data_IF_577594348128
#
_entry.id   IF_577594348128
#
_cell.length_a   1.000
_cell.length_b   1.000
_cell.length_c   1.000
_cell.angle_alpha   90.00
_cell.angle_beta   90.00
_cell.angle_gamma   90.00
#
_symmetry.space_group_name_H-M   'P 1'
#
loop_
_entity.id
_entity.type
_entity.pdbx_description
1 polymer ?
#
# COMPACT_ATOMS: atom_id res chain seq x y z
N UNK A 1 -33.32 31.59 -7.40
CA UNK A 1 -31.13 31.46 -7.54
C UNK A 1 -30.91 30.41 -6.49
N UNK A 2 -30.68 28.97 -6.97
CA UNK A 2 -29.75 28.69 -6.13
C UNK A 2 -28.64 28.48 -6.26
N UNK A 3 -28.02 28.83 -5.37
CA UNK A 3 -26.28 28.37 -5.50
C UNK A 3 -25.81 26.88 -4.93
N UNK A 4 -25.49 26.74 -5.23
CA UNK A 4 -25.00 25.10 -5.23
C UNK A 4 -23.56 25.35 -4.15
N UNK A 5 -23.94 24.82 -3.23
CA UNK A 5 -22.94 24.73 -2.24
C UNK A 5 -21.57 23.81 -3.05
N UNK A 6 -20.51 24.25 -3.34
CA UNK A 6 -19.45 23.49 -3.68
C UNK A 6 -19.34 22.40 -2.52
N UNK A 7 -19.22 21.39 -1.91
CA UNK A 7 -18.88 20.61 -0.98
C UNK A 7 -17.20 20.20 -0.87
N UNK A 8 -16.80 20.94 -0.60
CA UNK A 8 -15.19 20.83 -0.62
C UNK A 8 -14.94 19.69 0.09
N UNK A 9 -14.75 18.45 -0.50
CA UNK A 9 -14.41 17.28 -0.08
C UNK A 9 -12.74 17.29 0.26
N UNK A 10 -12.37 17.55 1.91
CA UNK A 10 -11.81 17.55 3.06
C UNK A 10 -11.20 15.86 2.20
N UNK A 11 -9.93 16.27 2.03
CA UNK A 11 -8.83 14.78 1.72
C UNK A 11 -8.82 14.30 2.98
N UNK A 12 -9.63 13.26 3.47
CA UNK A 12 -9.22 13.24 4.80
C UNK A 12 -7.63 12.24 4.66
N UNK A 13 -6.70 12.28 6.05
CA UNK A 13 -5.45 11.43 5.60
C UNK A 13 -5.95 10.19 5.20
N UNK A 14 -5.06 9.55 4.08
CA UNK A 14 -5.34 8.05 4.10
C UNK A 14 -5.11 7.21 5.13
N UNK A 15 -6.06 6.46 5.17
CA UNK A 15 -5.96 5.24 6.22
C UNK A 15 -4.61 4.62 6.15
N UNK A 16 -3.68 4.73 6.92
CA UNK A 16 -2.24 4.13 6.93
C UNK A 16 -2.43 2.62 8.19
N UNK A 17 -1.59 1.83 7.55
CA UNK A 17 -1.81 0.69 8.83
C UNK A 17 -0.80 0.98 10.22
N UNK A 18 -1.09 0.44 10.87
CA UNK A 18 0.25 0.77 12.45
C UNK A 18 1.57 0.71 12.27
N UNK A 19 2.10 2.46 12.56
CA UNK A 19 3.11 2.60 12.94
C UNK A 19 4.10 1.43 13.61
N UNK A 20 5.12 0.70 12.84
CA UNK A 20 6.28 -0.07 13.46
C UNK A 20 7.11 0.78 13.60
N UNK A 21 7.85 0.79 14.65
CA UNK A 21 9.30 1.41 14.98
C UNK A 21 10.16 1.34 13.59
N UNK A 22 10.58 2.08 12.72
CA UNK A 22 11.47 2.37 12.08
C UNK A 22 10.59 2.33 10.36
N UNK A 23 9.17 2.00 10.38
CA UNK A 23 8.50 2.17 9.14
C UNK A 23 8.36 0.76 8.70
N UNK A 24 9.04 0.09 9.15
CA UNK A 24 9.33 -1.21 8.40
C UNK A 24 7.86 -2.48 8.34
N UNK A 25 7.91 -3.46 7.45
CA UNK A 25 6.80 -4.69 7.55
C UNK A 25 5.24 -3.89 7.86
N UNK A 26 5.47 -3.09 7.11
CA UNK A 26 3.72 -2.26 6.42
C UNK A 26 3.90 -1.64 4.72
N UNK A 27 2.54 -1.23 4.45
CA UNK A 27 2.48 -0.43 3.22
C UNK A 27 2.39 0.32 3.93
N UNK A 28 3.05 1.65 2.67
CA UNK A 28 3.04 3.14 2.75
C UNK A 28 1.28 3.86 3.31
N UNK A 29 0.68 2.96 2.56
CA UNK A 29 -0.92 3.98 2.26
C UNK A 29 -1.66 2.73 1.87
N UNK A 30 -2.57 2.49 2.31
CA UNK A 30 -3.94 1.84 1.52
C UNK A 30 -5.03 3.52 1.28
N UNK A 31 -5.59 2.35 -0.04
CA UNK A 31 -6.89 3.37 -0.41
C UNK A 31 -7.69 2.81 -1.03
N UNK A 32 -9.31 3.62 -1.52
CA UNK A 32 -9.95 2.78 -2.56
C UNK A 32 -10.12 3.30 -3.60
N UNK A 33 -10.06 2.53 -4.44
CA UNK A 33 -10.81 3.01 -5.21
C UNK A 33 -12.37 3.36 -5.70
N UNK A 34 -12.67 4.37 -7.00
CA UNK A 34 -14.05 4.75 -7.08
C UNK A 34 -15.24 3.82 -6.87
N UNK A 35 -14.82 2.43 -7.57
CA UNK A 35 -15.16 1.05 -7.58
C UNK A 35 -15.27 0.64 -6.02
N UNK A 36 -14.89 0.82 -5.20
CA UNK A 36 -14.67 0.29 -3.59
C UNK A 36 -13.01 -0.46 -3.69
N UNK A 37 -12.44 -0.64 -4.87
CA UNK A 37 -11.13 -1.96 -4.95
C UNK A 37 -10.55 -1.38 -4.14
N UNK A 38 -9.66 -2.12 -3.51
CA UNK A 38 -8.61 -1.67 -2.43
C UNK A 38 -7.21 -1.59 -3.55
N UNK A 39 -6.54 -0.21 -3.01
CA UNK A 39 -5.17 -0.13 -3.46
C UNK A 39 -4.08 -0.03 -2.74
N UNK A 40 -3.12 -0.21 -2.96
CA UNK A 40 -1.70 -0.44 -2.13
C UNK A 40 -0.79 0.65 -3.15
N UNK A 41 -0.39 1.48 -2.33
CA UNK A 41 0.13 2.69 -2.74
C UNK A 41 1.68 2.55 -1.71
N UNK A 42 2.82 1.74 -2.70
CA UNK A 42 3.83 2.39 -2.22
C UNK A 42 4.85 3.76 -2.93
N UNK A 43 5.17 4.57 -2.36
CA UNK A 43 6.16 5.70 -2.00
C UNK A 43 7.19 5.68 -2.73
N UNK A 44 8.06 6.19 -3.10
CA UNK A 44 9.49 6.26 -3.33
C UNK A 44 10.00 7.45 -3.46
N UNK A 45 11.01 7.87 -3.33
CA UNK A 45 12.07 9.79 -3.73
C UNK A 45 12.66 9.17 -5.43
N UNK A 46 13.07 9.72 -6.02
CA UNK A 46 12.82 10.05 -7.50
C UNK A 46 14.43 8.70 -8.13
N UNK A 47 15.08 8.69 -7.11
CA UNK A 47 16.59 7.75 -7.54
C UNK A 47 16.30 6.50 -6.66
N UNK A 48 14.83 5.93 -5.83
CA UNK A 48 15.07 4.93 -4.81
C UNK A 48 14.06 3.79 -6.02
N UNK A 49 15.05 2.70 -5.10
CA UNK A 49 14.44 1.70 -6.03
C UNK A 49 13.19 0.70 -5.14
N UNK A 50 12.44 -0.36 -5.97
CA UNK A 50 11.67 -1.06 -5.06
C UNK A 50 12.42 -2.33 -4.08
N UNK A 51 12.38 -2.34 -3.10
CA UNK A 51 13.15 -3.11 -1.98
C UNK A 51 12.75 -4.52 -2.17
N UNK A 52 14.06 -5.22 -1.83
CA UNK A 52 13.81 -6.92 -1.20
C UNK A 52 13.34 -6.79 -0.25
N UNK A 53 13.25 -8.02 0.28
CA UNK A 53 12.41 -8.62 1.64
C UNK A 53 13.19 -10.08 1.74
N UNK A 54 13.16 -10.35 2.94
CA UNK A 54 12.53 -11.78 3.21
C UNK A 54 11.22 -12.07 3.59
N UNK A 55 10.68 -13.13 2.69
CA UNK A 55 9.25 -13.20 2.87
C UNK A 55 9.35 -14.05 4.25
N UNK A 56 7.54 -13.60 4.72
CA UNK A 56 7.16 -14.20 5.76
C UNK A 56 5.69 -14.34 5.91
N UNK A 57 5.44 -15.73 5.87
CA UNK A 57 4.32 -16.37 5.69
C UNK A 57 4.53 -17.96 5.25
N UNK A 58 3.60 -18.24 5.57
CA UNK A 58 3.16 -20.23 5.04
C UNK A 58 3.90 -20.50 3.58
N UNK A 59 3.81 -19.54 2.62
CA UNK A 59 4.30 -20.26 1.50
C UNK A 59 5.17 -19.05 0.55
N UNK A 60 5.79 -17.99 1.26
CA UNK A 60 7.22 -17.15 1.27
C UNK A 60 7.92 -16.95 2.29
N UNK A 61 7.93 -17.98 3.28
CA UNK A 61 9.26 -18.40 4.34
C UNK A 61 10.75 -18.43 3.70
N UNK A 62 11.48 -17.82 4.08
CA UNK A 62 12.81 -18.18 3.31
C UNK A 62 13.13 -17.39 1.25
N UNK A 63 12.34 -17.12 1.24
CA UNK A 63 12.36 -16.68 -0.08
C UNK A 63 12.83 -15.42 -0.08
N UNK A 64 12.91 -14.74 -0.99
CA UNK A 64 13.42 -12.78 -1.21
C UNK A 64 11.98 -12.93 -2.24
N UNK A 65 11.54 -11.77 -2.11
CA UNK A 65 10.36 -11.22 -2.25
C UNK A 65 10.39 -9.75 -2.31
N UNK A 66 10.20 -9.46 -4.03
CA UNK A 66 9.75 -8.00 -4.07
C UNK A 66 8.97 -6.98 -4.04
N UNK A 67 8.99 -5.68 -3.58
CA UNK A 67 7.70 -4.69 -3.62
C UNK A 67 6.99 -5.04 -4.98
N UNK A 68 5.80 -4.96 -4.79
CA UNK A 68 5.11 -5.11 -6.58
C UNK A 68 4.50 -6.14 -6.46
N UNK A 69 5.08 -7.18 -6.24
CA UNK A 69 4.48 -8.67 -6.35
C UNK A 69 3.66 -9.19 -5.20
N UNK A 70 3.07 -10.14 -5.74
CA UNK A 70 1.32 -10.91 -4.72
C UNK A 70 2.43 -11.58 -3.50
N UNK A 71 3.67 -12.35 -3.57
CA UNK A 71 4.38 -13.09 -2.21
C UNK A 71 4.79 -11.42 -1.75
N UNK A 72 5.11 -10.50 -1.68
CA UNK A 72 5.72 -9.18 -0.93
C UNK A 72 4.12 -9.18 0.08
N UNK A 73 3.00 -8.62 -1.03
CA UNK A 73 1.68 -8.56 -0.46
C UNK A 73 1.35 -9.72 0.35
N UNK A 74 1.50 -10.47 0.32
CA UNK A 74 1.30 -11.93 1.13
C UNK A 74 2.44 -11.94 2.71
N UNK A 75 3.60 -11.40 2.54
CA UNK A 75 4.33 -10.83 3.20
C UNK A 75 4.03 -10.16 4.33
N UNK A 76 3.79 -8.97 3.47
CA UNK A 76 3.37 -8.07 4.83
C UNK A 76 1.89 -8.04 5.64
N UNK A 77 1.07 -8.66 4.86
CA UNK A 77 0.06 -9.28 5.52
C UNK A 77 -0.26 -9.79 6.19
N UNK A 78 1.28 -11.33 6.57
CA UNK A 78 1.62 -12.04 7.61
C UNK A 78 2.16 -11.39 8.63
N UNK A 79 2.63 -10.55 8.37
CA UNK A 79 3.46 -9.34 9.56
C UNK A 79 2.26 -8.56 9.83
N UNK A 80 0.98 -7.92 9.42
CA UNK A 80 -0.07 -7.78 9.63
C UNK A 80 -0.77 -8.53 11.02
N UNK A 81 -0.89 -9.55 10.66
CA UNK A 81 -1.61 -10.38 11.16
C UNK A 81 -0.78 -11.13 12.69
N UNK A 82 0.17 -10.89 12.95
CA UNK A 82 1.49 -11.57 14.08
C UNK A 82 1.28 -9.95 15.10
N UNK A 83 0.68 -9.16 14.46
CA UNK A 83 0.61 -7.61 15.31
C UNK A 83 -1.19 -7.69 15.48
N UNK A 84 -2.08 -8.49 15.30
CA UNK A 84 -3.63 -8.00 15.60
C UNK A 84 -3.86 -8.21 16.98
N UNK A 85 -2.99 -8.49 18.03
CA UNK A 85 -3.18 -8.32 19.46
C UNK A 85 -2.94 -6.57 19.88
N UNK A 86 -1.77 -6.36 19.31
CA UNK A 86 -1.20 -5.00 19.27
C UNK A 86 -2.30 -4.11 18.61
N UNK A 87 -2.50 -4.59 17.38
CA UNK A 87 -3.48 -3.64 16.35
C UNK A 87 -4.52 -4.31 15.46
N UNK A 88 -5.46 -4.18 16.58
CA UNK A 88 -6.36 -4.89 15.48
C UNK A 88 -6.72 -4.47 13.92
N UNK A 89 -6.68 -2.97 13.83
CA UNK A 89 -6.86 -2.60 12.76
C UNK A 89 -5.55 -3.23 11.72
N UNK A 90 -4.20 -3.53 12.25
CA UNK A 90 -3.82 -4.59 10.88
C UNK A 90 -4.31 -5.91 11.03
N UNK A 91 -4.23 -6.35 11.77
CA UNK A 91 -5.72 -7.45 11.56
C UNK A 91 -6.94 -7.30 10.30
N UNK A 92 -8.08 -5.91 10.46
CA UNK A 92 -8.54 -6.13 9.76
C UNK A 92 -7.83 -5.83 8.34
N UNK A 93 -7.34 -4.39 8.26
CA UNK A 93 -6.39 -4.39 6.58
C UNK A 93 -6.01 -6.02 5.96
N UNK A 94 -5.26 -6.85 6.94
CA UNK A 94 -4.87 -7.78 6.55
C UNK A 94 -6.18 -8.58 5.71
N UNK A 95 -7.03 -8.84 6.69
CA UNK A 95 -8.22 -9.78 6.09
C UNK A 95 -9.02 -9.18 4.68
N UNK A 96 -8.83 -7.71 4.67
CA UNK A 96 -9.03 -7.29 3.33
C UNK A 96 -8.55 -6.97 2.29
N UNK A 97 -6.98 -7.06 2.64
CA UNK A 97 -6.04 -7.43 1.55
C UNK A 97 -6.28 -8.45 0.95
N UNK A 98 -6.41 -9.85 1.73
CA UNK A 98 -6.17 -11.12 1.56
C UNK A 98 -7.68 -11.30 0.53
N UNK A 99 -8.77 -11.03 0.82
CA UNK A 99 -9.87 -11.09 0.00
C UNK A 99 -9.78 -10.34 -1.48
N UNK A 100 -8.92 -9.32 -1.06
CA UNK A 100 -8.88 -8.82 -2.84
C UNK A 100 -7.74 -9.66 -3.58
N UNK A 101 -6.67 -10.07 -2.74
CA UNK A 101 -6.00 -11.00 -3.38
C UNK A 101 -7.07 -12.29 -4.26
N UNK A 102 -7.86 -12.96 -3.38
CA UNK A 102 -8.36 -14.16 -3.45
C UNK A 102 -9.67 -13.69 -4.65
N UNK A 103 -9.83 -12.36 -5.23
CA UNK A 103 -11.36 -11.83 -5.96
C UNK A 103 -10.22 -11.62 -7.21
N UNK A 104 -8.86 -11.10 -6.83
CA UNK A 104 -8.21 -10.69 -8.01
C UNK A 104 -8.74 -9.13 -8.12
N UNK A 105 -9.10 -8.24 -7.00
CA UNK A 105 -9.12 -7.09 -7.34
C UNK A 105 -8.06 -6.14 -7.04
N UNK A 106 -7.03 -6.61 -5.92
CA UNK A 106 -6.39 -5.60 -4.85
C UNK A 106 -5.48 -4.92 -6.55
N UNK A 107 -5.22 -4.16 -6.26
CA UNK A 107 -4.38 -2.80 -7.10
C UNK A 107 -3.04 -2.73 -6.22
N UNK A 108 -2.16 -2.58 -7.17
CA UNK A 108 -0.68 -1.71 -6.85
C UNK A 108 0.09 -0.36 -7.74
N UNK A 109 0.19 0.35 -6.57
CA UNK A 109 0.86 1.73 -7.29
C UNK A 109 1.74 1.95 -6.74
N UNK A 110 2.84 2.52 -7.48
CA UNK A 110 4.36 2.93 -6.97
C UNK A 110 4.00 4.19 -7.68
N UNK A 111 3.92 5.09 -6.56
CA UNK A 111 4.16 6.67 -7.09
C UNK A 111 5.77 7.05 -6.42
N UNK A 112 6.10 7.23 -7.75
CA UNK A 112 8.03 7.51 -7.38
C UNK A 112 8.30 9.12 -8.01
N UNK A 113 8.41 9.80 -6.77
CA UNK A 113 8.47 11.52 -7.14
C UNK A 113 10.35 11.53 -8.34
N UNK A 114 9.46 12.47 -9.37
CA UNK A 114 10.06 12.98 -10.20
C UNK A 114 11.37 13.77 -9.79
N UNK A 115 12.75 13.20 -10.75
CA UNK A 115 14.07 14.04 -9.92
C UNK A 115 13.87 15.46 -10.81
N UNK A 116 14.53 16.46 -9.37
CA UNK A 116 14.74 17.89 -9.72
C UNK A 116 15.62 18.33 -9.19
N UNK A 117 16.15 19.87 -9.33
CA UNK A 117 17.09 20.54 -9.17
C UNK A 117 16.59 21.31 -8.20
N UNK A 118 15.59 21.26 -7.75
CA UNK A 118 15.37 22.21 -6.59
C UNK A 118 13.96 22.92 -6.60
N UNK A 119 12.71 22.46 -6.91
CA UNK A 119 11.56 22.59 -7.62
C UNK A 119 10.30 20.81 -7.56
N UNK A 120 9.45 20.58 -6.90
CA UNK A 120 8.75 19.53 -7.14
C UNK A 120 8.01 19.76 -8.37
N UNK A 121 8.59 18.35 -8.96
CA UNK A 121 8.82 18.08 -10.55
C UNK A 121 7.10 17.14 -10.93
N UNK A 122 6.51 16.97 -9.57
CA UNK A 122 5.18 15.85 -9.52
C UNK A 122 5.97 14.10 -9.11
N UNK A 123 5.04 13.18 -9.84
CA UNK A 123 5.39 12.07 -9.72
C UNK A 123 4.95 11.29 -11.00
N UNK A 124 5.61 10.28 -10.94
CA UNK A 124 5.26 8.99 -12.21
C UNK A 124 3.91 8.27 -11.06
N UNK A 125 3.29 7.59 -11.81
CA UNK A 125 2.37 6.16 -11.44
C UNK A 125 3.01 5.15 -12.20
N UNK A 126 3.46 4.21 -11.46
CA UNK A 126 4.19 2.54 -12.33
C UNK A 126 2.50 2.13 -11.28
N UNK A 127 1.74 1.08 -12.26
CA UNK A 127 0.90 0.02 -12.15
C UNK A 127 1.73 -1.14 -11.85
N UNK A 128 1.35 -1.93 -10.93
CA UNK A 128 2.32 -3.24 -11.13
C UNK A 128 0.82 -4.45 -11.91
N UNK A 129 1.18 -5.36 -12.41
CA UNK A 129 0.23 -6.27 -12.69
C UNK A 129 0.64 -7.86 -11.99
N UNK A 130 -0.66 -7.58 -10.57
CA UNK A 130 -0.76 -9.21 -9.61
C UNK A 130 -1.29 -10.11 -10.13
N UNK A 131 -2.02 -9.87 -11.48
CA UNK A 131 -2.96 -10.71 -11.85
C UNK A 131 -3.05 -11.15 -13.05
#
# INVERSE_FOLDING_TARGET
MNSLRRDSVTAAEPPTPHSTPNGSRRFDQLWRDKDGNLVIVEAKGPNARLDWRQGNGPLDRRTMVKQGTVEYVRTICADMEQRVLLSPKDGKYAQEIRAALKNKTLRYVLVQATENTGRYAGAELKHFKLF
#
